data_IF_482565012385
#
_entry.id   IF_482565012385
#
_cell.length_a   1.000
_cell.length_b   1.000
_cell.length_c   1.000
_cell.angle_alpha   90.00
_cell.angle_beta   90.00
_cell.angle_gamma   90.00
#
_symmetry.space_group_name_H-M   'P 1'
#
loop_
_entity.id
_entity.type
_entity.pdbx_description
1 polymer ?
#
# COMPACT_ATOMS: atom_id res chain seq x y z
N UNK A 1 11.07 13.56 18.46
CA UNK A 1 10.69 12.41 18.25
C UNK A 1 10.12 11.85 16.98
N UNK A 2 10.25 11.91 15.95
CA UNK A 2 9.52 11.87 14.69
C UNK A 2 8.43 10.92 14.27
N UNK A 3 7.13 10.91 14.74
CA UNK A 3 6.32 9.63 15.44
C UNK A 3 6.44 9.89 13.39
N UNK A 4 6.36 10.61 12.47
CA UNK A 4 5.90 10.05 10.82
C UNK A 4 6.71 9.16 10.52
N UNK A 5 8.06 9.01 10.80
CA UNK A 5 9.06 7.49 10.57
C UNK A 5 8.26 6.32 10.71
N UNK A 6 7.92 6.72 12.61
CA UNK A 6 7.55 4.68 13.07
C UNK A 6 6.37 4.77 11.85
N UNK A 7 5.34 5.64 11.83
CA UNK A 7 4.18 5.02 11.07
C UNK A 7 4.33 4.58 9.67
N UNK A 8 5.10 5.22 8.63
CA UNK A 8 5.53 5.30 7.49
C UNK A 8 6.19 3.72 7.47
N UNK A 9 7.16 3.59 8.16
CA UNK A 9 8.10 1.67 8.22
C UNK A 9 6.84 0.85 8.59
N UNK A 10 6.11 1.08 9.91
CA UNK A 10 5.14 0.28 10.13
C UNK A 10 3.79 -0.42 8.93
N UNK A 11 3.63 0.85 8.55
CA UNK A 11 2.44 0.73 7.09
C UNK A 11 3.31 -0.07 5.89
N UNK A 12 4.48 0.71 5.80
CA UNK A 12 5.27 -0.19 4.31
C UNK A 12 5.63 -1.67 4.99
N UNK A 13 5.92 -1.91 6.55
CA UNK A 13 6.19 -3.18 6.86
C UNK A 13 4.83 -4.20 6.68
N UNK A 14 3.81 -3.62 6.98
CA UNK A 14 2.22 -4.64 6.75
C UNK A 14 2.23 -4.23 5.63
N UNK A 15 2.06 -3.37 4.74
CA UNK A 15 1.78 -3.21 2.83
C UNK A 15 2.88 -4.75 2.21
N UNK A 16 4.24 -4.47 2.59
CA UNK A 16 4.63 -5.98 2.29
C UNK A 16 4.40 -7.24 2.61
N UNK A 17 4.12 -7.25 3.68
CA UNK A 17 3.70 -8.56 4.91
C UNK A 17 2.48 -9.34 3.98
N UNK A 18 1.09 -8.56 3.93
CA UNK A 18 -0.07 -8.49 3.24
C UNK A 18 0.24 -8.87 1.41
N UNK A 19 1.02 -8.13 1.02
CA UNK A 19 1.42 -8.63 -0.84
C UNK A 19 1.51 -9.87 -0.13
N UNK A 20 2.47 -10.71 0.14
CA UNK A 20 3.10 -11.81 0.48
C UNK A 20 1.86 -12.83 0.29
N UNK A 21 0.40 -12.25 1.05
CA UNK A 21 -0.44 -13.41 0.84
C UNK A 21 -1.77 -13.02 0.19
N UNK A 22 -1.87 -12.30 -0.35
CA UNK A 22 -2.60 -12.05 -1.25
C UNK A 22 -2.67 -12.66 -2.81
N UNK A 23 -3.33 -13.35 -3.04
CA UNK A 23 -3.76 -14.30 -4.38
C UNK A 23 -3.16 -13.28 -5.80
N UNK A 24 -3.06 -14.19 -6.35
CA UNK A 24 -2.09 -14.17 -7.73
C UNK A 24 -3.37 -13.21 -8.82
N UNK A 25 -3.30 -12.49 -9.18
CA UNK A 25 -4.45 -11.70 -10.31
C UNK A 25 -5.48 -10.65 -9.65
N UNK A 26 -5.73 -11.47 -8.23
CA UNK A 26 -6.53 -10.20 -7.38
C UNK A 26 -6.77 -8.63 -7.07
N UNK A 27 -7.29 -7.94 -7.16
CA UNK A 27 -7.41 -6.39 -7.42
C UNK A 27 -7.53 -5.93 -6.22
N UNK A 28 -6.23 -5.38 -5.65
CA UNK A 28 -6.82 -4.79 -4.06
C UNK A 28 -6.12 -3.01 -4.23
N UNK A 29 -6.89 -2.30 -3.89
CA UNK A 29 -6.31 -0.24 -3.44
C UNK A 29 -5.12 -0.66 -2.17
N UNK A 30 -4.20 0.40 -2.14
CA UNK A 30 -3.15 -0.11 -1.06
C UNK A 30 -3.62 -0.08 0.19
N UNK A 31 -4.75 0.68 0.68
CA UNK A 31 -5.75 1.06 1.89
C UNK A 31 -6.02 -0.96 1.97
N UNK A 32 -6.97 -1.52 1.03
CA UNK A 32 -7.65 -3.28 1.35
C UNK A 32 -6.48 -3.69 1.35
N UNK A 33 -5.13 -3.70 1.09
CA UNK A 33 -3.79 -4.69 1.50
C UNK A 33 -3.24 -3.98 2.98
N UNK A 34 -3.46 -2.94 3.03
CA UNK A 34 -2.74 -2.59 4.42
C UNK A 34 -4.09 -2.39 5.53
N UNK A 35 -5.14 -3.14 5.28
CA UNK A 35 -5.99 -3.05 6.25
C UNK A 35 -6.50 -1.97 7.18
N UNK A 36 -7.57 -1.82 7.60
CA UNK A 36 -8.52 -0.53 8.72
C UNK A 36 -7.27 -0.13 9.72
N UNK A 37 -7.10 -1.40 10.49
CA UNK A 37 -6.37 -0.99 11.58
C UNK A 37 -4.97 -0.12 11.75
N UNK A 38 -4.18 -0.59 10.36
CA UNK A 38 -3.56 0.64 10.44
C UNK A 38 -3.33 1.07 9.26
N UNK A 39 -4.59 1.59 8.67
CA UNK A 39 -4.60 3.23 7.67
C UNK A 39 -5.40 3.52 8.21
N UNK A 40 -6.19 3.52 9.34
CA UNK A 40 -7.20 4.71 9.66
C UNK A 40 -6.69 5.94 10.90
N UNK A 41 -5.58 4.99 11.39
CA UNK A 41 -5.20 6.24 12.23
C UNK A 41 -3.79 7.01 11.82
N UNK A 42 -3.21 6.70 10.69
CA UNK A 42 -2.64 7.68 9.30
C UNK A 42 -3.13 9.03 9.69
N UNK A 43 -2.69 9.84 9.41
CA UNK A 43 -3.28 11.40 8.75
C UNK A 43 -3.42 11.60 7.28
N UNK A 44 -4.52 12.14 6.70
CA UNK A 44 -4.79 12.34 5.51
C UNK A 44 -3.74 12.68 4.82
N UNK A 45 -2.70 13.66 5.16
CA UNK A 45 -1.51 13.77 4.44
C UNK A 45 -0.79 13.15 4.20
N UNK A 46 -0.35 11.92 5.41
CA UNK A 46 0.30 10.09 5.47
C UNK A 46 -0.06 9.49 4.46
N UNK A 47 -1.21 9.59 4.57
CA UNK A 47 -1.93 8.59 3.22
C UNK A 47 -2.00 8.74 2.17
N UNK A 48 -1.85 10.69 1.79
CA UNK A 48 -2.04 10.60 0.34
C UNK A 48 -0.30 10.57 0.09
N UNK A 49 0.63 10.77 0.84
CA UNK A 49 1.96 10.94 0.73
C UNK A 49 2.41 9.11 0.43
N UNK A 50 1.69 8.65 1.90
CA UNK A 50 2.42 7.06 0.94
C UNK A 50 1.98 5.95 0.29
N UNK A 51 0.59 6.82 -0.57
CA UNK A 51 -0.08 6.18 -1.68
C UNK A 51 0.94 6.72 -3.10
N UNK A 52 1.45 7.81 -3.12
CA UNK A 52 2.10 8.18 -4.18
C UNK A 52 3.59 7.31 -4.15
N UNK A 53 4.24 7.28 -2.90
CA UNK A 53 5.03 6.40 -3.06
C UNK A 53 4.93 5.33 -3.30
N UNK A 54 4.06 3.99 -2.71
CA UNK A 54 3.74 2.65 -3.02
C UNK A 54 4.20 3.11 -5.20
N UNK A 55 2.90 3.73 -5.56
CA UNK A 55 2.91 3.34 -6.87
C UNK A 55 4.47 4.02 -7.52
N UNK A 56 5.34 5.01 -6.60
CA UNK A 56 6.70 5.03 -7.38
C UNK A 56 7.67 3.84 -6.99
N UNK A 57 6.94 2.95 -6.12
CA UNK A 57 8.59 1.85 -5.78
C UNK A 57 7.40 0.93 -5.46
N UNK A 58 6.55 0.21 -6.78
CA UNK A 58 5.82 -1.02 -6.79
C UNK A 58 6.33 -2.32 -6.71
N UNK A 59 7.52 -2.13 -7.21
CA UNK A 59 8.36 -3.43 -7.31
C UNK A 59 8.91 -3.79 -6.34
N UNK A 60 9.37 -2.97 -5.20
CA UNK A 60 9.96 -3.26 -3.82
C UNK A 60 8.63 -3.69 -2.93
N UNK A 61 7.51 -3.75 -3.08
CA UNK A 61 6.48 -3.88 -2.45
C UNK A 61 5.66 -5.56 -3.16
N UNK A 62 6.11 -5.81 -4.10
CA UNK A 62 5.91 -6.78 -5.18
C UNK A 62 4.54 -7.18 -5.36
N UNK A 63 4.14 -5.67 -6.21
CA UNK A 63 3.32 -5.10 -7.16
C UNK A 63 2.71 -4.61 -8.33
N UNK A 64 2.49 -4.60 -8.69
CA UNK A 64 1.80 -4.16 -10.08
C UNK A 64 0.51 -3.35 -10.39
N UNK A 65 0.65 -2.44 -11.16
CA UNK A 65 -0.55 -1.24 -11.58
C UNK A 65 -1.40 -2.60 -12.18
N UNK A 66 -2.21 -2.29 -11.69
CA UNK A 66 -3.43 -2.96 -12.43
C UNK A 66 -4.26 -1.60 -13.02
N UNK A 67 -5.14 -0.79 -12.11
CA UNK A 67 -6.20 0.00 -13.20
C UNK A 67 -6.23 1.46 -12.10
N UNK A 68 -6.89 2.07 -12.82
CA UNK A 68 -8.02 3.75 -11.72
C UNK A 68 -8.75 2.31 -11.71
N UNK A 69 -9.65 2.43 -10.03
CA UNK A 69 -11.47 2.70 -10.05
C UNK A 69 -11.81 4.17 -9.48
N UNK A 70 -12.28 5.32 -10.61
CA UNK A 70 -12.43 6.54 -10.14
C UNK A 70 -11.01 7.33 -9.76
N UNK A 71 -10.72 7.73 -8.56
CA UNK A 71 -9.69 8.07 -8.51
C UNK A 71 -8.85 7.07 -7.51
N UNK A 72 -8.93 6.10 -7.48
CA UNK A 72 -8.18 5.40 -6.53
C UNK A 72 -7.54 4.02 -7.26
N UNK A 73 -5.90 4.29 -7.03
CA UNK A 73 -5.39 3.36 -7.48
C UNK A 73 -5.39 1.78 -7.38
N UNK A 74 -5.55 0.69 -8.11
CA UNK A 74 -5.28 -0.59 -8.06
C UNK A 74 -4.72 -1.34 -8.40
N UNK A 75 -4.29 -2.25 -7.54
CA UNK A 75 -2.50 -3.30 -7.31
C UNK A 75 -3.19 -4.63 -7.58
N UNK A 76 -2.02 -5.68 -8.09
CA UNK A 76 -1.96 -6.81 -8.17
C UNK A 76 -0.57 -7.05 -7.59
N UNK A 77 -0.70 -8.37 -7.27
CA UNK A 77 0.62 -9.20 -6.69
C UNK A 77 1.34 -8.54 -7.80
N UNK A 78 2.77 -8.44 -7.89
CA UNK A 78 3.53 -8.84 -8.73
C UNK A 78 3.93 -10.57 -9.21
N UNK A 79 3.96 -10.81 -10.24
CA UNK A 79 4.22 -12.65 -10.14
C UNK A 79 5.75 -13.24 -10.10
N UNK A 80 6.35 -11.89 -9.94
CA UNK A 80 8.13 -12.06 -9.79
C UNK A 80 8.57 -13.04 -8.70
#
# INVERSE_FOLDING_TARGET
MNIQITEWDEVSRILKQNVAIIPLGQEFTARQIIGEPAWAPLQRKTRHDFGRHVRRNLEQYGLVFARMAGRVLVYKKSPA
#
